data_IF_246427610673
#
_entry.id   IF_246427610673
#
_cell.length_a   1.000
_cell.length_b   1.000
_cell.length_c   1.000
_cell.angle_alpha   90.00
_cell.angle_beta   90.00
_cell.angle_gamma   90.00
#
_symmetry.space_group_name_H-M   'P 1'
#
loop_
_entity.id
_entity.type
_entity.pdbx_description
1 polymer ?
#
# COMPACT_ATOMS: atom_id res chain seq x y z
N UNK A 1 -9.72 4.53 13.79
CA UNK A 1 -9.83 4.04 15.80
C UNK A 1 -10.37 2.96 16.38
N UNK A 2 -11.51 3.09 15.60
CA UNK A 2 -13.11 1.73 16.19
C UNK A 2 -12.32 0.15 16.02
N UNK A 3 -11.14 0.35 15.16
CA UNK A 3 -10.13 -1.30 14.94
C UNK A 3 -9.16 -1.11 15.76
N UNK A 4 -8.82 -0.25 16.76
CA UNK A 4 -7.31 -0.06 17.25
C UNK A 4 -5.97 0.78 16.56
N UNK A 5 -6.25 0.58 15.49
CA UNK A 5 -5.20 0.82 14.27
C UNK A 5 -4.87 2.13 14.49
N UNK A 6 -3.36 2.34 14.29
CA UNK A 6 -2.54 3.46 14.89
C UNK A 6 -1.87 3.98 13.23
N UNK A 7 -2.28 3.24 12.46
CA UNK A 7 -1.55 3.81 10.79
C UNK A 7 -2.36 3.35 9.90
N UNK A 8 -2.36 4.28 8.44
CA UNK A 8 -3.21 4.10 7.75
C UNK A 8 -2.24 4.40 6.30
N UNK A 9 -2.75 3.71 5.42
CA UNK A 9 -2.22 3.85 4.02
C UNK A 9 -3.63 4.48 3.17
N UNK A 10 -3.05 6.16 2.89
CA UNK A 10 -4.17 6.72 2.54
C UNK A 10 -4.14 6.48 0.72
N UNK A 11 -5.39 6.91 0.41
CA UNK A 11 -5.56 7.02 -1.28
C UNK A 11 -6.52 8.44 -2.00
N UNK A 12 -6.28 8.18 -3.25
CA UNK A 12 -6.91 9.38 -3.58
C UNK A 12 -8.77 9.01 -3.97
N UNK A 13 -9.40 10.22 -4.18
CA UNK A 13 -10.57 9.54 -4.21
C UNK A 13 -11.53 9.68 -3.13
N UNK A 14 -10.31 9.49 -1.55
CA UNK A 14 -11.65 9.51 -0.14
C UNK A 14 -12.34 10.61 -0.48
N UNK A 15 -13.60 10.70 0.33
CA UNK A 15 -14.14 11.94 1.17
C UNK A 15 -13.95 11.83 2.55
N UNK A 16 -13.31 13.21 2.64
CA UNK A 16 -13.06 13.52 4.22
C UNK A 16 -13.94 13.03 5.03
N UNK A 17 -15.22 13.70 4.75
CA UNK A 17 -16.35 13.92 5.97
C UNK A 17 -16.32 14.96 6.86
N UNK A 18 -16.37 15.40 7.87
CA UNK A 18 -16.70 16.28 8.79
C UNK A 18 -15.21 16.07 9.81
N UNK A 19 -14.30 17.54 9.80
CA UNK A 19 -14.77 18.92 9.69
C UNK A 19 -14.97 19.60 8.24
N UNK A 20 -14.48 18.68 7.01
CA UNK A 20 -14.47 19.31 5.66
C UNK A 20 -15.37 19.06 5.02
N UNK A 21 -16.19 20.51 4.40
CA UNK A 21 -16.93 20.62 3.71
C UNK A 21 -17.80 19.10 2.63
N UNK A 22 -18.83 18.86 2.30
CA UNK A 22 -19.24 17.70 1.59
C UNK A 22 -18.67 17.75 0.68
N UNK A 23 -18.49 16.68 0.18
CA UNK A 23 -17.72 16.32 -1.60
C UNK A 23 -15.92 16.80 -1.62
N UNK A 24 -15.74 17.33 -0.34
CA UNK A 24 -13.88 17.06 0.20
C UNK A 24 -13.50 16.10 -0.07
N UNK A 25 -12.86 15.47 -1.56
CA UNK A 25 -11.83 14.42 -1.45
C UNK A 25 -10.08 14.90 -1.16
N UNK A 26 -9.90 13.44 -0.99
CA UNK A 26 -8.07 13.47 -0.63
C UNK A 26 -7.49 13.64 -1.61
N UNK A 27 -7.09 14.56 -2.80
CA UNK A 27 -6.16 14.88 -4.00
C UNK A 27 -5.09 15.89 -3.23
N UNK A 28 -4.42 15.99 -4.58
CA UNK A 28 -3.10 16.80 -4.63
C UNK A 28 -3.52 18.69 -4.77
N UNK A 29 -5.14 18.59 -4.88
CA UNK A 29 -6.04 19.90 -5.34
C UNK A 29 -6.38 20.38 -3.99
N UNK A 30 -6.26 19.72 -2.64
CA UNK A 30 -6.13 20.45 -1.37
C UNK A 30 -5.37 21.57 -1.00
N UNK A 31 -5.61 22.39 -0.59
CA UNK A 31 -5.25 23.97 0.20
C UNK A 31 -4.64 23.45 1.12
N UNK A 32 -3.05 24.65 1.23
CA UNK A 32 -1.86 24.09 2.49
C UNK A 32 -2.73 24.25 3.82
N UNK A 33 -4.42 24.87 4.00
CA UNK A 33 -5.01 25.24 5.68
C UNK A 33 -5.69 23.52 5.17
N UNK A 34 -6.50 22.83 4.45
CA UNK A 34 -6.99 21.91 4.49
C UNK A 34 -6.16 20.58 4.37
N UNK A 35 -4.72 20.57 3.70
CA UNK A 35 -3.25 19.59 4.63
C UNK A 35 -3.54 19.98 5.81
N UNK A 36 -2.86 21.15 6.03
CA UNK A 36 -2.73 21.03 7.82
C UNK A 36 -4.32 20.38 8.51
N UNK A 37 -5.31 20.96 8.52
CA UNK A 37 -6.56 20.56 8.69
C UNK A 37 -6.36 18.76 8.90
N UNK A 38 -5.99 18.44 8.14
CA UNK A 38 -6.15 16.89 7.66
C UNK A 38 -5.17 16.31 8.37
N UNK A 39 -3.93 16.89 8.64
CA UNK A 39 -2.73 16.49 9.71
C UNK A 39 -3.39 16.51 11.09
N UNK A 40 -3.92 17.38 10.99
CA UNK A 40 -4.49 17.73 12.76
C UNK A 40 -5.44 17.02 13.14
N UNK A 41 -6.67 16.05 12.22
CA UNK A 41 -7.40 14.90 11.97
C UNK A 41 -7.07 14.09 12.56
N UNK A 42 -6.10 13.35 11.76
CA UNK A 42 -5.11 12.34 11.63
C UNK A 42 -4.63 12.42 13.13
N UNK A 43 -3.87 13.34 13.84
CA UNK A 43 -3.13 13.12 15.19
C UNK A 43 -4.64 13.25 16.16
N UNK A 44 -5.63 13.78 15.57
CA UNK A 44 -6.57 14.19 16.80
C UNK A 44 -7.46 12.43 17.25
N UNK A 45 -7.05 11.85 16.12
CA UNK A 45 -7.67 10.48 16.01
C UNK A 45 -6.33 9.18 16.65
N UNK A 46 -5.34 9.72 16.96
CA UNK A 46 -4.38 8.52 17.24
C UNK A 46 -3.97 8.11 15.88
N UNK A 47 -3.76 8.65 14.54
CA UNK A 47 -3.42 7.52 13.15
C UNK A 47 -2.30 8.30 12.50
N UNK A 48 -1.45 7.34 11.92
CA UNK A 48 -0.44 8.28 10.94
C UNK A 48 -0.70 7.43 9.56
N UNK A 49 -1.11 8.78 8.74
CA UNK A 49 -1.06 8.33 7.33
C UNK A 49 0.03 7.91 6.91
N UNK A 50 1.07 6.86 7.03
CA UNK A 50 2.21 6.54 6.71
C UNK A 50 2.80 5.88 5.13
N UNK A 51 1.53 5.67 4.27
CA UNK A 51 1.80 5.80 3.32
C UNK A 51 0.28 6.34 1.92
N UNK A 52 0.84 6.61 1.30
CA UNK A 52 0.13 6.96 0.54
C UNK A 52 -0.31 6.49 -0.92
N UNK A 53 -1.27 5.85 -1.62
CA UNK A 53 -1.11 5.26 -3.42
C UNK A 53 -2.37 4.30 -3.30
N UNK A 54 -2.67 3.65 -4.00
CA UNK A 54 -1.75 3.58 -5.66
C UNK A 54 -2.23 4.30 -6.53
N UNK A 55 -0.71 4.97 -7.34
CA UNK A 55 -0.69 5.82 -8.22
C UNK A 55 0.02 5.61 -9.25
N UNK A 56 -0.57 6.05 -10.46
CA UNK A 56 0.24 5.78 -12.08
C UNK A 56 -0.18 7.09 -12.51
N UNK A 57 0.80 7.33 -12.96
CA UNK A 57 0.28 9.01 -14.32
C UNK A 57 1.79 8.92 -15.21
N UNK A 58 1.29 9.29 -16.31
CA UNK A 58 1.73 9.55 -17.36
C UNK A 58 2.52 10.61 -17.38
N UNK A 59 2.76 11.71 -16.69
CA UNK A 59 3.55 12.88 -16.85
C UNK A 59 4.57 12.55 -15.60
N UNK A 60 6.22 13.58 -15.64
CA UNK A 60 6.62 13.80 -14.25
C UNK A 60 6.40 15.14 -13.59
N UNK A 61 5.27 15.95 -14.11
CA UNK A 61 4.70 16.60 -13.68
C UNK A 61 3.84 16.26 -13.06
N UNK A 62 3.11 15.66 -12.70
CA UNK A 62 2.29 14.60 -12.00
C UNK A 62 2.40 13.74 -10.92
N UNK A 63 3.57 13.24 -10.88
CA UNK A 63 4.18 12.33 -10.04
C UNK A 63 5.11 13.82 -8.87
N UNK A 64 5.96 14.63 -9.54
CA UNK A 64 6.14 15.91 -8.50
C UNK A 64 4.63 16.23 -7.50
N UNK A 65 3.45 16.28 -8.19
CA UNK A 65 2.27 16.85 -7.87
C UNK A 65 1.82 15.67 -6.57
N UNK A 66 2.27 14.65 -7.02
CA UNK A 66 2.17 13.57 -5.96
C UNK A 66 2.77 13.34 -4.62
N UNK A 67 4.26 13.51 -5.01
CA UNK A 67 5.18 13.25 -4.08
C UNK A 67 5.00 14.65 -3.05
N UNK A 68 4.92 15.35 -3.57
CA UNK A 68 4.65 16.96 -3.14
C UNK A 68 3.88 16.77 -2.04
N UNK A 69 2.35 16.47 -2.53
CA UNK A 69 0.98 15.99 -1.99
C UNK A 69 1.50 14.73 -0.79
N UNK A 70 1.90 13.54 -0.92
CA UNK A 70 1.94 12.72 -0.32
C UNK A 70 3.11 13.19 1.52
N UNK A 71 4.27 13.94 0.80
CA UNK A 71 5.35 14.31 1.81
C UNK A 71 4.06 15.70 2.76
N UNK A 72 3.05 16.41 1.87
CA UNK A 72 2.75 17.53 2.93
C UNK A 72 1.58 16.45 3.83
N UNK A 73 0.85 15.97 3.47
CA UNK A 73 0.16 14.89 4.44
C UNK A 73 0.52 13.97 5.85
N UNK A 74 2.03 14.12 5.38
CA UNK A 74 3.17 13.42 5.80
C UNK A 74 3.11 11.78 6.00
N UNK A 75 2.86 11.09 4.61
CA UNK A 75 3.22 9.50 4.23
C UNK A 75 4.63 9.98 4.13
N UNK A 76 5.40 8.59 4.37
CA UNK A 76 6.74 8.43 4.31
C UNK A 76 7.06 7.33 3.22
N UNK A 77 5.77 6.66 2.56
CA UNK A 77 6.03 5.81 1.82
C UNK A 77 4.75 5.76 0.45
N UNK A 78 5.26 5.55 -0.61
CA UNK A 78 4.18 5.98 -1.44
C UNK A 78 4.63 4.68 -2.21
N UNK A 79 2.85 4.23 -2.59
CA UNK A 79 2.85 2.98 -3.53
C UNK A 79 2.62 3.12 -4.81
N UNK A 80 2.71 2.35 -6.26
CA UNK A 80 3.38 3.35 -7.58
C UNK A 80 3.12 2.34 -8.12
N UNK A 81 2.46 2.68 -9.56
CA UNK A 81 2.89 1.53 -10.56
C UNK A 81 3.74 2.49 -11.65
N UNK A 82 4.57 3.18 -12.12
CA UNK A 82 5.06 3.87 -12.97
C UNK A 82 5.73 2.91 -14.17
N UNK A 83 5.84 3.83 -14.69
CA UNK A 83 6.32 3.32 -16.16
C UNK A 83 7.86 2.91 -16.00
N UNK A 84 8.73 2.14 -16.85
CA UNK A 84 9.57 1.67 -16.44
C UNK A 84 11.05 2.29 -17.05
N UNK A 85 10.22 3.73 -17.81
CA UNK A 85 10.97 4.65 -18.19
C UNK A 85 10.88 6.05 -17.21
N UNK A 86 10.03 5.72 -16.41
CA UNK A 86 10.28 6.69 -15.23
C UNK A 86 10.67 6.57 -13.77
N UNK A 87 10.85 5.26 -13.64
CA UNK A 87 11.67 4.79 -12.35
C UNK A 87 13.22 5.43 -12.18
N UNK A 88 13.84 5.89 -12.95
CA UNK A 88 14.98 6.89 -12.89
C UNK A 88 14.72 8.32 -12.06
N UNK A 89 13.68 9.32 -12.65
CA UNK A 89 12.70 9.83 -12.18
C UNK A 89 12.27 10.15 -10.96
N UNK A 90 11.01 8.73 -10.60
CA UNK A 90 10.66 8.59 -8.68
C UNK A 90 12.04 8.29 -8.25
N UNK A 91 13.19 7.08 -8.72
CA UNK A 91 14.00 7.49 -7.54
C UNK A 91 14.71 8.65 -7.22
N UNK A 92 14.63 9.61 -7.83
CA UNK A 92 14.97 10.85 -7.68
C UNK A 92 14.11 11.96 -7.10
N UNK A 93 12.48 11.85 -7.26
CA UNK A 93 12.03 11.90 -6.11
C UNK A 93 11.84 11.43 -4.62
N UNK A 94 11.89 10.29 -4.27
CA UNK A 94 12.06 9.07 -3.53
C UNK A 94 13.14 9.85 -2.76
N UNK A 95 14.54 10.79 -3.27
CA UNK A 95 15.87 10.86 -2.42
C UNK A 95 15.23 12.48 -1.98
N UNK A 96 14.63 13.62 -2.97
CA UNK A 96 14.24 14.70 -2.76
C UNK A 96 13.66 15.07 -1.55
N UNK A 97 12.45 14.29 -1.19
CA UNK A 97 11.46 14.11 -0.24
C UNK A 97 11.62 12.92 0.84
N UNK A 98 12.47 12.77 1.03
CA UNK A 98 13.31 11.43 1.67
C UNK A 98 12.13 10.23 1.55
N UNK A 99 11.67 9.81 1.23
CA UNK A 99 10.56 8.82 1.06
C UNK A 99 10.61 7.70 0.72
N UNK A 100 10.21 6.78 0.80
CA UNK A 100 10.64 5.26 0.62
C UNK A 100 9.09 5.15 -0.80
N UNK A 101 9.49 3.76 -1.88
CA UNK A 101 8.31 3.92 -2.71
C UNK A 101 8.46 2.23 -2.57
N UNK A 102 7.17 2.32 -3.11
CA UNK A 102 6.51 0.39 -3.21
C UNK A 102 6.14 0.37 -3.97
N UNK A 103 6.81 -0.48 -5.45
CA UNK A 103 6.28 -0.50 -6.29
C UNK A 103 5.05 -1.67 -6.19
N UNK A 104 4.02 -1.42 -6.86
CA UNK A 104 2.80 -2.50 -6.26
C UNK A 104 2.34 -3.39 -7.57
N UNK A 105 2.19 -4.44 -7.37
CA UNK A 105 2.06 -5.80 -7.98
C UNK A 105 0.47 -6.02 -8.20
N UNK A 106 0.24 -5.05 -9.34
CA UNK A 106 -1.28 -5.44 -9.99
C UNK A 106 -1.28 -6.42 -10.86
N UNK A 107 -2.70 -6.90 -11.42
CA UNK A 107 -2.91 -7.82 -12.36
C UNK A 107 -2.80 -6.95 -13.80
N UNK A 108 -2.69 -7.73 -14.95
CA UNK A 108 -3.04 -6.69 -16.40
C UNK A 108 -4.16 -5.67 -15.91
N UNK A 109 -3.63 -4.31 -16.36
CA UNK A 109 -3.15 -4.05 -17.44
C UNK A 109 -1.39 -3.59 -17.19
N UNK A 110 -1.23 -3.54 -15.76
CA UNK A 110 -0.34 -3.00 -15.02
C UNK A 110 0.89 -4.17 -15.52
N UNK A 111 2.32 -3.92 -15.63
CA UNK A 111 3.77 -4.44 -15.95
C UNK A 111 4.34 -4.94 -14.88
N UNK A 112 3.78 -4.40 -13.94
CA UNK A 112 4.48 -5.37 -12.15
C UNK A 112 3.51 -6.59 -11.98
N UNK A 113 2.82 -7.09 -12.41
CA UNK A 113 1.99 -8.31 -12.41
C UNK A 113 2.71 -9.47 -11.58
N UNK A 114 3.96 -9.46 -12.21
CA UNK A 114 5.18 -10.96 -11.97
C UNK A 114 6.21 -9.86 -11.04
N UNK A 115 6.86 -11.20 -10.16
CA UNK A 115 7.76 -10.51 -9.11
C UNK A 115 8.86 -10.42 -10.21
N UNK A 116 9.27 -11.39 -11.11
CA UNK A 116 10.61 -11.18 -12.33
C UNK A 116 10.65 -9.91 -12.54
N UNK A 117 9.66 -9.07 -13.03
CA UNK A 117 9.44 -7.99 -13.57
C UNK A 117 10.09 -6.96 -12.56
N UNK A 118 9.53 -6.98 -11.21
CA UNK A 118 9.26 -6.02 -10.24
C UNK A 118 10.95 -6.29 -9.84
N UNK A 119 11.53 -7.40 -9.55
CA UNK A 119 13.04 -7.74 -9.32
C UNK A 119 14.21 -6.86 -10.16
N UNK A 120 13.78 -7.10 -11.47
CA UNK A 120 14.61 -6.41 -12.80
C UNK A 120 14.14 -4.76 -12.82
N UNK A 121 13.15 -4.37 -12.22
CA UNK A 121 12.99 -2.99 -12.10
C UNK A 121 13.85 -2.64 -11.03
N UNK A 122 13.65 -3.04 -9.86
CA UNK A 122 14.87 -2.71 -8.96
C UNK A 122 16.03 -2.87 -8.54
N UNK A 123 16.49 -3.87 -10.01
CA UNK A 123 17.63 -4.01 -10.07
C UNK A 123 18.91 -2.37 -10.20
N UNK A 124 19.80 -3.01 -9.07
CA UNK A 124 21.12 -1.47 -9.11
C UNK A 124 19.98 -0.54 -8.56
N UNK A 125 18.87 -0.16 -8.08
CA UNK A 125 18.23 1.06 -7.39
C UNK A 125 18.46 1.12 -5.95
N UNK A 126 18.32 2.31 -5.15
CA UNK A 126 18.66 2.69 -4.23
C UNK A 126 17.51 1.33 -3.03
N UNK A 127 18.35 1.58 -1.75
CA UNK A 127 16.69 0.82 -0.39
C UNK A 127 15.79 1.75 -0.68
N UNK A 128 15.89 2.74 -1.17
CA UNK A 128 14.64 3.84 -0.99
C UNK A 128 12.98 3.03 -2.01
N UNK A 129 13.75 2.40 -3.11
CA UNK A 129 13.43 1.57 -3.68
C UNK A 129 12.53 0.74 -3.41
N UNK A 130 11.45 -0.21 -3.64
CA UNK A 130 10.84 -1.53 -2.94
C UNK A 130 9.94 -1.62 -3.88
N UNK A 131 8.93 -3.05 -2.69
CA UNK A 131 7.91 -3.68 -3.36
C UNK A 131 6.88 -3.21 -2.17
N UNK A 132 5.55 -3.05 -2.90
CA UNK A 132 4.26 -3.22 -2.11
C UNK A 132 3.52 -5.09 -2.38
N UNK A 133 3.74 -5.54 -2.00
CA UNK A 133 3.61 -6.82 -2.30
C UNK A 133 2.16 -7.50 -2.31
N UNK A 134 1.58 -7.48 -2.82
CA UNK A 134 -0.08 -8.06 -2.92
C UNK A 134 0.08 -9.06 -3.28
N UNK A 135 -0.25 -9.93 -1.79
CA UNK A 135 -0.70 -11.71 -2.04
C UNK A 135 -1.80 -11.90 -2.94
N UNK A 136 -2.91 -10.99 -2.99
CA UNK A 136 -3.93 -11.72 -3.62
C UNK A 136 -3.47 -11.70 -5.51
N UNK A 137 -3.16 -10.48 -5.41
CA UNK A 137 -2.40 -10.30 -6.90
C UNK A 137 -2.30 -10.54 -7.70
N UNK A 138 -0.97 -11.54 -7.11
CA UNK A 138 0.41 -12.47 -7.39
C UNK A 138 -0.60 -13.90 -7.67
N UNK A 139 -1.44 -14.18 -6.64
CA UNK A 139 -3.03 -15.13 -6.67
C UNK A 139 -3.31 -15.46 -8.20
N UNK A 140 -4.08 -13.95 -8.21
CA UNK A 140 -4.91 -14.00 -9.26
C UNK A 140 -4.34 -13.80 -10.74
N UNK A 141 -2.72 -13.83 -11.02
CA UNK A 141 -1.95 -14.56 -12.04
C UNK A 141 -1.50 -15.42 -11.84
N UNK A 142 -1.91 -16.37 -11.17
CA UNK A 142 -1.47 -17.81 -10.40
C UNK A 142 0.13 -17.84 -10.54
N UNK A 143 0.70 -16.81 -9.98
CA UNK A 143 2.00 -16.77 -9.31
C UNK A 143 2.38 -17.40 -7.84
N UNK A 144 2.84 -18.01 -7.03
CA UNK A 144 3.11 -18.08 -5.52
C UNK A 144 3.29 -17.12 -5.19
N UNK A 145 2.42 -16.59 -4.04
CA UNK A 145 3.01 -15.86 -3.16
C UNK A 145 4.26 -15.47 -2.26
N UNK A 146 4.68 -16.83 -1.47
CA UNK A 146 5.35 -16.97 -0.43
C UNK A 146 6.80 -16.90 -1.38
N UNK A 147 6.82 -17.47 -2.21
CA UNK A 147 8.04 -17.91 -3.22
C UNK A 147 8.08 -16.26 -3.95
N UNK A 148 7.43 -15.69 -4.03
CA UNK A 148 7.57 -14.23 -4.54
C UNK A 148 8.36 -13.06 -3.39
N UNK A 149 7.45 -13.49 -2.24
CA UNK A 149 7.93 -12.58 -0.98
C UNK A 149 9.24 -13.32 -0.66
N UNK A 150 9.75 -14.34 -0.91
CA UNK A 150 11.19 -14.68 -0.64
C UNK A 150 12.23 -14.42 -1.70
N UNK A 151 11.75 -14.48 -3.18
CA UNK A 151 12.70 -13.56 -4.10
C UNK A 151 12.71 -12.05 -3.51
N UNK A 152 11.91 -11.61 -3.52
CA UNK A 152 11.79 -10.01 -3.08
C UNK A 152 12.46 -9.66 -1.92
N UNK A 153 13.01 -10.74 -1.30
CA UNK A 153 13.55 -10.22 0.32
C UNK A 153 14.36 -9.17 0.72
N UNK A 154 14.07 -8.70 1.50
CA UNK A 154 14.97 -7.23 2.09
C UNK A 154 14.76 -5.83 0.97
N UNK A 155 13.50 -5.91 0.37
CA UNK A 155 12.85 -4.96 -0.76
C UNK A 155 11.56 -4.90 -0.14
N UNK A 156 10.90 -5.31 0.41
CA UNK A 156 9.96 -5.36 0.59
C UNK A 156 9.30 -3.92 1.82
N UNK A 157 8.46 -2.88 1.42
CA UNK A 157 8.06 -1.98 1.92
C UNK A 157 6.58 -1.72 2.82
N UNK A 158 5.84 -2.60 1.65
CA UNK A 158 4.37 -2.46 2.40
C UNK A 158 3.70 -4.08 1.98
N UNK A 159 3.09 -4.40 2.31
CA UNK A 159 2.31 -5.67 2.61
C UNK A 159 0.69 -5.37 2.50
N UNK A 160 0.43 -5.50 1.02
CA UNK A 160 -0.99 -5.41 0.80
C UNK A 160 -1.65 -6.77 1.13
N UNK A 161 -2.46 -7.21 2.64
CA UNK A 161 -2.92 -8.38 3.17
C UNK A 161 -4.27 -8.93 2.35
N UNK A 162 -4.60 -9.42 1.53
CA UNK A 162 -6.36 -9.84 1.51
C UNK A 162 -6.09 -11.50 1.53
N UNK A 163 -7.17 -12.29 1.66
CA UNK A 163 -7.80 -13.33 1.54
C UNK A 163 -9.03 -13.38 0.36
N UNK A 164 -9.01 -15.01 -0.30
CA UNK A 164 -9.31 -14.79 -1.16
C UNK A 164 -10.70 -16.11 -1.10
N UNK A 165 -11.40 -16.35 -1.86
CA UNK A 165 -12.20 -17.63 -2.03
C UNK A 165 -11.24 -18.03 -3.31
N UNK A 166 -12.35 -19.40 -3.61
CA UNK A 166 -11.83 -20.02 -4.88
C UNK A 166 -11.98 -19.51 -6.36
N UNK A 167 -12.98 -18.93 -5.96
CA UNK A 167 -13.49 -17.25 -7.19
C UNK A 167 -12.59 -16.50 -7.29
N UNK A 168 -12.03 -15.97 -6.49
CA UNK A 168 -10.98 -15.17 -6.83
C UNK A 168 -11.40 -13.84 -5.85
N UNK A 169 -12.53 -13.78 -5.37
CA UNK A 169 -13.38 -12.57 -4.68
C UNK A 169 -12.54 -12.82 -3.12
N UNK A 170 -12.50 -11.15 -2.65
CA UNK A 170 -12.40 -10.88 -1.37
C UNK A 170 -13.28 -12.17 -0.68
N UNK A 171 -11.85 -12.62 0.63
CA UNK A 171 -12.82 -13.73 1.75
C UNK A 171 -12.24 -12.71 3.45
N UNK A 172 -12.93 -13.28 4.36
CA UNK A 172 -12.34 -12.79 5.79
C UNK A 172 -11.08 -13.67 5.54
N UNK A 173 -10.07 -12.81 6.56
CA UNK A 173 -8.33 -13.49 6.61
C UNK A 173 -8.95 -14.78 7.28
N UNK A 174 -7.72 -15.68 6.76
CA UNK A 174 -7.91 -17.18 7.56
C UNK A 174 -9.12 -18.01 6.79
N UNK A 175 -10.13 -17.97 6.53
CA UNK A 175 -11.51 -18.27 5.63
C UNK A 175 -11.31 -18.76 4.29
N UNK A 176 -10.68 -18.33 3.62
CA UNK A 176 -10.01 -17.74 2.01
C UNK A 176 -8.70 -18.88 1.65
N UNK A 177 -8.47 -19.08 0.27
CA UNK A 177 -7.70 -20.19 -0.36
C UNK A 177 -5.91 -19.61 0.34
N UNK A 178 -5.69 -18.40 0.42
CA UNK A 178 -4.75 -17.75 0.44
C UNK A 178 -3.10 -18.06 1.84
N UNK A 179 -2.29 -18.07 1.66
CA UNK A 179 -1.61 -19.16 2.75
C UNK A 179 -1.17 -17.21 3.77
N UNK A 180 -2.52 -16.80 4.09
CA UNK A 180 -2.16 -15.44 5.07
C UNK A 180 -1.23 -15.68 6.43
N UNK A 181 -1.48 -16.99 6.89
CA UNK A 181 -0.78 -16.90 8.22
C UNK A 181 1.13 -17.39 7.82
N UNK A 182 1.26 -18.24 6.90
CA UNK A 182 2.32 -18.34 5.95
C UNK A 182 2.95 -17.08 5.59
N UNK A 183 2.67 -16.16 5.04
CA UNK A 183 2.99 -15.09 4.36
C UNK A 183 3.58 -14.18 5.65
N UNK A 184 2.53 -14.27 6.54
CA UNK A 184 2.88 -13.03 7.75
C UNK A 184 4.37 -13.74 8.76
N UNK A 185 4.14 -14.96 8.66
CA UNK A 185 5.30 -15.49 9.35
C UNK A 185 6.70 -15.66 8.54
N UNK A 186 7.00 -15.42 6.88
CA UNK A 186 7.89 -14.85 6.08
C UNK A 186 8.47 -13.82 6.50
N UNK A 187 7.49 -12.74 6.60
CA UNK A 187 7.47 -11.44 6.75
C UNK A 187 8.50 -11.26 8.03
N UNK A 188 8.12 -12.18 9.11
CA UNK A 188 8.60 -11.78 10.51
C UNK A 188 9.59 -12.65 9.95
N UNK A 189 10.12 -13.55 9.71
CA UNK A 189 11.19 -14.48 9.42
C UNK A 189 12.44 -13.33 8.26
N UNK A 190 11.99 -12.49 7.64
CA UNK A 190 12.69 -11.46 7.14
C UNK A 190 13.12 -9.91 7.79
N UNK A 191 12.52 -10.10 8.71
CA UNK A 191 12.52 -8.26 10.03
C UNK A 191 11.92 -7.51 9.19
N UNK A 192 10.72 -8.00 8.44
CA UNK A 192 10.22 -6.77 7.86
C UNK A 192 9.87 -5.82 8.78
N UNK A 193 9.96 -4.35 8.37
CA UNK A 193 10.01 -3.27 9.61
C UNK A 193 8.54 -2.17 8.62
N UNK A 194 8.17 -3.08 7.67
CA UNK A 194 7.44 -1.81 6.98
C UNK A 194 5.87 -2.08 7.28
N UNK A 195 4.78 -1.34 6.51
CA UNK A 195 3.67 -1.82 6.62
C UNK A 195 2.28 -2.28 6.05
N UNK A 196 2.33 -3.23 6.97
CA UNK A 196 0.96 -4.57 6.58
C UNK A 196 -0.14 -3.87 6.35
N UNK A 197 -1.59 -3.56 5.33
CA UNK A 197 -2.15 -3.06 4.66
C UNK A 197 -3.09 -4.31 4.73
N UNK A 198 -4.47 -3.99 5.73
CA UNK A 198 -5.67 -4.88 5.80
C UNK A 198 -6.16 -4.30 4.17
N UNK A 199 -6.26 -5.18 3.31
CA UNK A 199 -6.92 -4.44 1.93
C UNK A 199 -8.06 -5.30 1.60
N UNK A 200 -9.63 -4.72 0.84
CA UNK A 200 -10.46 -5.46 0.35
C UNK A 200 -10.91 -4.84 -0.95
N UNK A 201 -11.06 -5.35 -1.74
CA UNK A 201 -11.14 -4.70 -2.98
C UNK A 201 -12.45 -4.44 -3.73
N UNK A 202 -13.31 -5.34 -2.89
CA UNK A 202 -15.00 -5.41 -2.87
C UNK A 202 -15.02 -4.35 -1.54
N UNK A 203 -15.87 -3.25 -2.37
CA UNK A 203 -16.26 -2.05 -1.29
C UNK A 203 -17.99 -2.33 -0.62
N UNK A 204 -18.30 -3.46 -0.33
CA UNK A 204 -19.19 -4.50 0.19
C UNK A 204 -18.69 -4.81 1.58
N UNK A 205 -17.29 -4.71 2.14
CA UNK A 205 -16.89 -5.72 3.15
C UNK A 205 -17.24 -4.26 4.41
N UNK A 206 -17.27 -5.03 5.08
CA UNK A 206 -18.23 -4.21 6.43
C UNK A 206 -16.84 -3.95 7.53
N UNK A 207 -17.23 -3.28 8.49
CA UNK A 207 -16.11 -3.25 9.52
C UNK A 207 -15.70 -4.57 10.64
N UNK A 208 -16.84 -5.39 10.18
CA UNK A 208 -16.92 -6.53 11.00
C UNK A 208 -16.05 -7.72 10.32
N UNK A 209 -15.64 -7.52 9.21
CA UNK A 209 -15.18 -8.29 8.46
C UNK A 209 -13.49 -7.76 8.51
N UNK A 210 -13.17 -6.60 8.37
CA UNK A 210 -12.18 -6.30 9.00
C UNK A 210 -11.33 -6.67 10.45
N UNK A 211 -12.41 -6.22 11.46
CA UNK A 211 -12.48 -6.31 12.17
C UNK A 211 -11.69 -8.21 12.63
N UNK A 212 -12.47 -8.83 12.22
CA UNK A 212 -12.39 -10.41 12.05
C UNK A 212 -11.23 -10.86 11.50
N UNK A 213 -10.00 -9.70 10.39
CA UNK A 213 -9.21 -10.22 9.67
C UNK A 213 -8.24 -9.62 10.20
N UNK A 214 -8.45 -8.48 11.37
CA UNK A 214 -7.36 -8.09 12.43
C UNK A 214 -7.29 -9.15 13.58
N UNK A 215 -8.55 -9.84 14.34
CA UNK A 215 -8.13 -10.55 15.13
C UNK A 215 -7.43 -12.05 14.37
N UNK A 216 -7.59 -12.14 13.06
CA UNK A 216 -6.65 -13.60 12.73
C UNK A 216 -5.29 -12.60 12.59
N UNK A 217 -5.09 -11.88 11.95
CA UNK A 217 -3.85 -11.44 12.16
C UNK A 217 -2.94 -11.65 13.45
N UNK A 218 -3.66 -10.73 14.72
CA UNK A 218 -2.86 -11.26 15.64
C UNK A 218 -2.81 -11.77 16.43
N UNK A 219 -3.55 -13.50 16.10
CA UNK A 219 -2.99 -14.67 16.49
C UNK A 219 -2.41 -15.33 15.21
N UNK A 220 -1.58 -14.95 14.24
CA UNK A 220 -0.34 -15.34 13.57
C UNK A 220 0.93 -14.74 14.22
N UNK A 221 0.71 -13.44 15.20
CA UNK A 221 1.52 -12.37 15.37
C UNK A 221 1.95 -12.87 16.71
N UNK A 222 1.30 -14.06 16.97
CA UNK A 222 2.00 -14.62 18.82
C UNK A 222 2.83 -16.20 18.34
#
# INVERSE_FOLDING_TARGET
>A
QQLGMGYAEAFFFQELGAPFPKETYLNYDLSDDDCALLRHEFKKRGIKPIAFGVASYGTNEEWDKFFAFAHKIGAHIVTVEPELNQLDYIESLAKKYDMEVAIHNHPSPCIYASAEVVEKALKGRSSLMGVCADIGHWKRVGEDPLKNLQKLSGRIKVAHLKDLTDKMEDATWGTGILPVKAFVNELKRQHFNGLISIEYDDFKSDIQEIRNSLEFLRKCSK
#
